data_IF_197577831956
#
_entry.id   IF_197577831956
#
_cell.length_a   1.000
_cell.length_b   1.000
_cell.length_c   1.000
_cell.angle_alpha   90.00
_cell.angle_beta   90.00
_cell.angle_gamma   90.00
#
_symmetry.space_group_name_H-M   'P 1'
#
loop_
_entity.id
_entity.type
_entity.pdbx_description
1 polymer ?
#
# COMPACT_ATOMS: atom_id res chain seq x y z
N UNK A 1 -40.86 -34.65 -112.87
CA UNK A 1 -39.55 -35.03 -112.44
C UNK A 1 -38.63 -34.01 -111.73
N UNK A 2 -38.76 -32.72 -112.08
CA UNK A 2 -37.83 -31.76 -111.48
C UNK A 2 -38.78 -31.13 -109.98
N UNK A 3 -39.95 -30.77 -110.33
CA UNK A 3 -40.65 -30.69 -108.77
C UNK A 3 -40.45 -31.78 -107.83
N UNK A 4 -40.59 -32.94 -107.49
CA UNK A 4 -40.17 -33.81 -106.83
C UNK A 4 -39.05 -33.78 -106.00
N UNK A 5 -38.23 -33.63 -107.39
CA UNK A 5 -36.57 -33.41 -106.59
C UNK A 5 -36.59 -32.36 -105.59
N UNK A 6 -36.82 -31.17 -105.83
CA UNK A 6 -37.07 -30.05 -105.56
C UNK A 6 -37.55 -30.06 -104.02
N UNK A 7 -38.78 -30.68 -103.73
CA UNK A 7 -39.49 -31.26 -102.66
C UNK A 7 -38.65 -31.94 -101.73
N UNK A 8 -37.33 -32.94 -102.20
CA UNK A 8 -36.96 -33.87 -100.97
C UNK A 8 -35.98 -32.91 -100.73
N UNK A 9 -35.23 -32.32 -101.63
CA UNK A 9 -34.12 -31.40 -101.09
C UNK A 9 -34.71 -30.18 -100.13
N UNK A 10 -35.87 -29.68 -100.56
CA UNK A 10 -36.35 -28.65 -99.33
C UNK A 10 -36.68 -29.47 -98.25
N UNK A 11 -37.25 -30.64 -98.35
CA UNK A 11 -37.76 -31.08 -97.29
C UNK A 11 -36.44 -31.81 -96.17
N UNK A 12 -35.30 -32.31 -96.99
CA UNK A 12 -33.56 -32.70 -96.33
C UNK A 12 -32.92 -31.31 -95.62
N UNK A 13 -33.22 -30.42 -96.14
CA UNK A 13 -32.87 -29.09 -95.73
C UNK A 13 -33.43 -28.43 -94.26
N UNK A 14 -34.64 -28.72 -94.59
CA UNK A 14 -35.83 -28.58 -93.30
C UNK A 14 -35.49 -29.31 -91.97
N UNK A 15 -35.03 -30.68 -92.61
CA UNK A 15 -34.59 -31.69 -91.38
C UNK A 15 -33.16 -31.81 -90.67
N UNK A 16 -32.07 -30.73 -91.52
CA UNK A 16 -31.00 -30.16 -91.13
C UNK A 16 -30.88 -28.83 -90.01
N UNK A 17 -31.76 -28.32 -90.73
CA UNK A 17 -32.03 -26.64 -89.82
C UNK A 17 -33.17 -27.13 -88.70
N UNK A 18 -33.95 -28.16 -88.52
CA UNK A 18 -34.57 -28.58 -87.16
C UNK A 18 -33.42 -29.33 -86.37
N UNK A 19 -32.44 -30.07 -86.93
CA UNK A 19 -31.53 -30.84 -85.95
C UNK A 19 -30.07 -29.58 -85.66
N UNK A 20 -29.80 -28.59 -86.45
CA UNK A 20 -29.26 -27.20 -85.79
C UNK A 20 -29.85 -26.67 -84.16
N UNK A 21 -31.33 -26.51 -85.04
CA UNK A 21 -32.08 -25.63 -83.64
C UNK A 21 -32.17 -26.40 -82.93
N UNK A 22 -32.11 -27.87 -82.84
CA UNK A 22 -32.45 -28.58 -81.95
C UNK A 22 -30.61 -28.87 -80.64
N UNK A 23 -29.73 -28.98 -81.60
CA UNK A 23 -28.68 -29.20 -80.65
C UNK A 23 -28.55 -27.45 -80.21
N UNK A 24 -29.00 -26.41 -80.56
CA UNK A 24 -28.06 -25.03 -80.72
C UNK A 24 -29.37 -24.71 -78.83
N UNK A 25 -30.81 -25.14 -79.16
CA UNK A 25 -31.58 -25.22 -77.85
C UNK A 25 -30.94 -25.94 -76.76
N UNK A 26 -30.29 -27.25 -76.97
CA UNK A 26 -30.16 -27.99 -76.05
C UNK A 26 -28.56 -27.50 -75.49
N UNK A 27 -27.47 -27.09 -76.64
CA UNK A 27 -26.19 -26.25 -75.77
C UNK A 27 -26.84 -25.00 -74.99
N UNK A 28 -27.74 -23.91 -75.64
CA UNK A 28 -28.62 -22.82 -74.47
C UNK A 28 -28.97 -23.32 -73.34
N UNK A 29 -29.85 -24.71 -73.16
CA UNK A 29 -30.44 -25.00 -72.38
C UNK A 29 -29.24 -25.87 -71.05
N UNK A 30 -28.18 -26.24 -71.74
CA UNK A 30 -27.21 -26.84 -70.62
C UNK A 30 -26.23 -25.43 -69.93
N UNK A 31 -26.26 -24.58 -70.84
CA UNK A 31 -25.39 -23.00 -70.64
C UNK A 31 -26.27 -22.44 -69.09
N UNK A 32 -27.58 -22.51 -69.18
CA UNK A 32 -28.03 -22.13 -68.67
C UNK A 32 -28.10 -22.67 -67.47
N UNK A 33 -27.89 -23.85 -67.49
CA UNK A 33 -27.98 -25.07 -66.38
C UNK A 33 -26.46 -24.99 -65.34
N UNK A 34 -26.30 -24.72 -66.70
CA UNK A 34 -25.27 -24.38 -65.50
C UNK A 34 -24.33 -22.79 -64.95
N UNK A 35 -24.78 -21.83 -65.68
CA UNK A 35 -25.17 -20.56 -64.59
C UNK A 35 -25.98 -20.35 -63.53
N UNK A 36 -27.14 -21.24 -63.66
CA UNK A 36 -28.16 -21.39 -62.72
C UNK A 36 -27.24 -22.33 -61.37
N UNK A 37 -26.83 -23.02 -61.79
CA UNK A 37 -25.65 -23.65 -60.76
C UNK A 37 -24.61 -23.57 -60.59
N UNK A 38 -23.98 -22.01 -61.12
CA UNK A 38 -22.60 -21.66 -61.24
C UNK A 38 -23.15 -20.11 -59.80
N UNK A 39 -24.41 -19.18 -60.06
CA UNK A 39 -24.45 -18.26 -59.38
C UNK A 39 -25.39 -19.25 -58.20
N UNK A 40 -25.96 -20.23 -58.06
CA UNK A 40 -26.38 -20.99 -56.54
C UNK A 40 -24.98 -21.16 -55.97
N UNK A 41 -23.86 -21.61 -56.27
CA UNK A 41 -22.98 -21.82 -55.42
C UNK A 41 -22.02 -20.75 -55.00
N UNK A 42 -22.24 -19.94 -55.48
CA UNK A 42 -21.58 -18.41 -55.49
C UNK A 42 -22.39 -17.87 -54.24
N UNK A 43 -23.30 -18.10 -54.50
CA UNK A 43 -24.29 -17.12 -53.09
C UNK A 43 -24.19 -17.94 -52.11
N UNK A 44 -24.20 -19.66 -52.20
CA UNK A 44 -24.02 -20.08 -50.63
C UNK A 44 -22.11 -20.12 -50.32
N UNK A 45 -21.41 -19.79 -51.58
CA UNK A 45 -20.13 -19.53 -50.65
C UNK A 45 -19.98 -18.03 -49.33
N UNK A 46 -20.89 -17.52 -50.93
CA UNK A 46 -20.63 -15.72 -49.46
C UNK A 46 -21.39 -15.68 -48.72
N UNK A 47 -22.97 -16.46 -48.81
CA UNK A 47 -23.16 -16.76 -47.45
C UNK A 47 -22.33 -17.50 -46.11
N UNK A 48 -22.11 -18.33 -46.77
CA UNK A 48 -21.21 -19.51 -45.74
C UNK A 48 -19.67 -18.25 -45.27
N UNK A 49 -19.34 -17.48 -46.25
CA UNK A 49 -18.17 -16.63 -45.39
C UNK A 49 -18.67 -15.68 -44.65
N UNK A 50 -19.85 -15.12 -44.93
CA UNK A 50 -20.31 -13.88 -44.43
C UNK A 50 -20.82 -14.54 -43.19
N UNK A 51 -21.61 -15.88 -43.12
CA UNK A 51 -21.49 -16.26 -41.52
C UNK A 51 -20.63 -16.44 -40.53
N UNK A 52 -19.21 -16.86 -41.45
CA UNK A 52 -18.23 -17.28 -40.48
C UNK A 52 -17.41 -16.10 -39.89
N UNK A 53 -17.72 -15.01 -40.74
CA UNK A 53 -16.95 -13.47 -40.61
C UNK A 53 -17.50 -12.89 -39.55
N UNK A 54 -19.28 -13.06 -39.42
CA UNK A 54 -19.99 -12.46 -38.88
C UNK A 54 -19.99 -13.20 -37.14
N UNK A 55 -19.91 -14.61 -36.92
CA UNK A 55 -19.50 -15.24 -35.84
C UNK A 55 -17.97 -15.26 -35.47
N UNK A 56 -17.09 -14.82 -35.60
CA UNK A 56 -15.58 -14.35 -35.47
C UNK A 56 -15.74 -13.33 -35.17
N UNK A 57 -16.19 -11.78 -35.69
CA UNK A 57 -16.31 -10.60 -35.36
C UNK A 57 -17.40 -11.06 -33.69
N UNK A 58 -18.77 -11.78 -34.02
CA UNK A 58 -18.86 -11.53 -32.60
C UNK A 58 -17.96 -11.90 -31.36
N UNK A 59 -17.28 -13.12 -31.77
CA UNK A 59 -16.52 -13.73 -30.67
C UNK A 59 -15.03 -12.75 -30.52
N UNK A 60 -14.58 -12.33 -30.87
CA UNK A 60 -13.78 -11.09 -31.08
C UNK A 60 -14.42 -9.75 -30.18
N UNK A 61 -15.29 -9.31 -30.25
CA UNK A 61 -15.83 -8.05 -29.10
C UNK A 61 -16.69 -8.70 -27.72
N UNK A 62 -16.93 -9.85 -27.78
CA UNK A 62 -16.75 -10.77 -26.60
C UNK A 62 -15.74 -10.94 -25.94
N UNK A 63 -14.50 -10.82 -26.17
CA UNK A 63 -13.41 -11.25 -25.42
C UNK A 63 -12.43 -9.99 -25.61
N UNK A 64 -12.83 -8.97 -26.28
CA UNK A 64 -12.35 -7.87 -25.64
C UNK A 64 -13.38 -6.83 -24.20
N UNK A 65 -14.33 -7.45 -24.68
CA UNK A 65 -15.16 -6.80 -23.50
C UNK A 65 -14.92 -7.44 -22.16
N UNK A 66 -14.79 -8.85 -21.98
CA UNK A 66 -14.47 -9.70 -20.99
C UNK A 66 -12.98 -9.22 -20.80
N UNK A 67 -11.69 -8.85 -21.87
CA UNK A 67 -10.75 -8.40 -21.03
C UNK A 67 -10.83 -7.12 -20.65
N UNK A 68 -12.04 -6.23 -21.08
CA UNK A 68 -11.87 -5.05 -20.21
C UNK A 68 -12.70 -4.80 -18.88
N UNK A 69 -13.34 -6.11 -18.91
CA UNK A 69 -13.83 -5.87 -17.39
C UNK A 69 -13.08 -6.56 -16.92
N UNK A 70 -12.15 -7.55 -16.99
CA UNK A 70 -10.72 -8.37 -16.04
C UNK A 70 -10.04 -7.09 -15.98
N UNK A 71 -9.52 -6.13 -16.78
CA UNK A 71 -8.36 -5.03 -16.48
C UNK A 71 -9.15 -3.94 -15.42
N UNK A 72 -10.67 -3.29 -15.22
CA UNK A 72 -11.24 -2.63 -14.87
C UNK A 72 -11.11 -3.08 -13.11
N UNK A 73 -11.38 -4.68 -12.85
CA UNK A 73 -11.25 -5.19 -11.95
C UNK A 73 -10.20 -5.41 -11.10
N UNK A 74 -8.95 -5.54 -12.12
CA UNK A 74 -7.90 -5.96 -11.03
C UNK A 74 -6.97 -4.23 -10.74
N UNK A 75 -7.61 -3.09 -11.43
CA UNK A 75 -7.47 -1.54 -11.30
C UNK A 75 -8.14 -1.66 -10.12
N UNK A 76 -9.47 -1.92 -9.41
CA UNK A 76 -10.44 -1.44 -8.47
C UNK A 76 -9.75 -2.17 -7.64
N UNK A 77 -9.24 -3.92 -7.51
CA UNK A 77 -8.55 -4.56 -6.37
C UNK A 77 -7.06 -3.63 -6.17
N UNK A 78 -6.70 -3.47 -7.32
CA UNK A 78 -5.21 -2.79 -6.92
C UNK A 78 -5.10 -1.39 -6.09
N UNK A 79 -6.76 -0.80 -6.29
CA UNK A 79 -7.07 0.62 -5.63
C UNK A 79 -7.29 0.31 -4.03
N UNK A 80 -7.84 -0.55 -3.80
CA UNK A 80 -8.34 -1.34 -2.64
C UNK A 80 -7.57 -1.77 -1.95
N UNK A 81 -6.59 -2.23 -2.44
CA UNK A 81 -5.39 -2.82 -1.37
C UNK A 81 -4.53 -1.55 -1.04
N UNK A 82 -4.22 -0.97 -2.00
CA UNK A 82 -3.60 0.47 -1.56
C UNK A 82 -4.32 1.16 -0.31
N UNK A 83 -5.37 1.46 -0.36
CA UNK A 83 -6.38 2.60 0.56
C UNK A 83 -6.11 1.39 1.46
N UNK A 84 -6.64 0.10 1.52
CA UNK A 84 -6.06 -0.55 3.05
C UNK A 84 -5.16 -0.81 3.27
N UNK A 85 -3.98 -0.72 2.85
CA UNK A 85 -2.55 -0.87 3.33
C UNK A 85 -2.47 0.96 4.05
N UNK A 86 -3.03 2.24 3.32
CA UNK A 86 -2.47 3.55 3.93
C UNK A 86 -2.94 3.37 4.78
N UNK A 87 -4.47 2.83 5.02
CA UNK A 87 -5.57 2.88 6.37
C UNK A 87 -4.25 2.07 7.61
N UNK A 88 -4.08 0.62 7.37
CA UNK A 88 -3.50 0.34 8.54
C UNK A 88 -1.93 1.00 8.55
N UNK A 89 -1.19 1.31 7.90
CA UNK A 89 -0.09 1.95 8.19
C UNK A 89 -0.38 3.53 9.26
N UNK A 90 -1.36 4.10 9.00
CA UNK A 90 -1.62 5.15 9.72
C UNK A 90 -2.08 5.00 10.69
N UNK A 91 -3.17 3.84 11.03
CA UNK A 91 -3.91 3.15 12.04
C UNK A 91 -2.40 2.71 13.37
N UNK A 92 -1.93 1.72 12.49
CA UNK A 92 -0.67 1.44 13.22
C UNK A 92 0.69 2.66 13.63
N UNK A 93 0.64 3.99 13.60
CA UNK A 93 1.73 5.45 13.29
C UNK A 93 0.80 5.69 14.57
N UNK A 94 -0.46 5.65 14.51
CA UNK A 94 -0.94 6.45 15.50
C UNK A 94 -1.19 5.57 17.09
N UNK A 95 -1.48 4.33 16.86
CA UNK A 95 -1.25 2.99 17.89
C UNK A 95 0.19 3.83 18.34
N UNK A 96 1.55 3.29 17.59
CA UNK A 96 2.81 3.79 17.61
C UNK A 96 2.95 4.87 18.43
N UNK A 97 1.99 6.07 18.40
CA UNK A 97 2.31 7.19 19.30
C UNK A 97 1.51 7.29 20.28
N UNK A 98 0.50 6.86 20.05
CA UNK A 98 -0.08 6.62 21.39
C UNK A 98 0.82 5.77 22.56
N UNK A 99 1.50 4.87 22.12
CA UNK A 99 2.16 3.77 23.13
C UNK A 99 2.91 5.09 23.58
N UNK A 100 3.73 5.29 22.93
CA UNK A 100 5.11 6.06 22.91
C UNK A 100 4.46 7.66 23.68
N UNK A 101 3.52 7.92 23.58
CA UNK A 101 3.06 9.20 24.81
C UNK A 101 2.27 8.52 25.86
N UNK A 102 2.46 7.10 26.01
CA UNK A 102 1.94 6.71 27.60
C UNK A 102 3.36 7.07 28.12
N UNK A 103 4.44 5.93 27.66
CA UNK A 103 5.65 6.39 28.60
C UNK A 103 6.17 7.95 28.94
N UNK A 104 6.73 8.32 29.99
CA UNK A 104 7.46 9.29 30.54
C UNK A 104 8.31 9.25 31.73
N UNK A 105 9.58 10.12 31.57
CA UNK A 105 10.50 9.85 32.58
C UNK A 105 10.76 11.25 33.16
N UNK A 106 10.30 11.07 35.00
CA UNK A 106 10.61 12.67 35.27
C UNK A 106 11.38 12.00 35.75
N UNK A 107 12.89 13.61 35.99
CA UNK A 107 14.16 13.54 36.35
C UNK A 107 14.42 14.76 37.30
N UNK A 108 14.47 14.55 38.65
CA UNK A 108 14.48 15.89 39.26
C UNK A 108 16.18 15.85 40.16
N UNK A 109 16.74 16.90 40.32
CA UNK A 109 18.08 17.26 41.52
C UNK A 109 17.48 16.90 42.26
N UNK A 110 18.25 15.96 43.06
CA UNK A 110 18.66 15.29 44.43
C UNK A 110 20.06 15.93 44.89
N UNK A 111 19.69 16.43 46.72
CA UNK A 111 20.67 16.52 47.55
C UNK A 111 20.08 16.24 48.66
N UNK A 112 20.83 15.30 49.44
CA UNK A 112 20.65 14.43 50.63
C UNK A 112 21.90 15.19 51.53
N UNK A 113 21.38 16.03 52.90
CA UNK A 113 22.98 16.19 53.60
C UNK A 113 22.24 15.61 55.10
N UNK A 114 23.14 14.93 55.38
CA UNK A 114 23.36 13.96 56.61
C UNK A 114 24.02 14.40 57.82
N UNK A 115 23.56 15.12 58.73
CA UNK A 115 24.38 16.03 59.97
C UNK A 115 24.39 14.90 61.17
N UNK A 116 25.47 14.41 61.42
CA UNK A 116 25.90 13.56 62.23
C UNK A 116 26.42 14.53 63.48
N UNK A 117 25.63 14.86 64.73
CA UNK A 117 25.87 15.83 65.81
C UNK A 117 26.95 15.10 67.09
N UNK A 118 28.42 14.63 66.63
CA UNK A 118 29.00 14.74 67.63
C UNK A 118 29.58 15.54 68.83
N UNK A 119 29.96 15.11 69.87
CA UNK A 119 29.73 15.67 71.00
C UNK A 119 31.52 16.12 71.11
N UNK A 120 32.45 16.08 69.51
CA UNK A 120 33.50 16.01 69.94
C UNK A 120 33.59 17.26 68.29
N UNK A 121 33.11 16.11 67.03
CA UNK A 121 32.99 17.01 65.77
C UNK A 121 31.57 16.93 64.87
N UNK A 122 31.40 17.70 64.62
CA UNK A 122 30.08 17.71 63.19
C UNK A 122 30.91 17.29 62.09
N UNK A 123 30.28 16.18 62.26
CA UNK A 123 30.01 15.39 60.35
C UNK A 123 29.22 15.30 59.70
N UNK A 124 29.53 16.33 59.06
CA UNK A 124 28.44 16.28 57.33
C UNK A 124 28.83 15.39 56.20
N UNK A 125 27.84 14.43 55.64
CA UNK A 125 28.22 13.85 54.64
C UNK A 125 26.65 14.77 53.63
N UNK A 126 27.07 14.83 52.51
CA UNK A 126 26.53 15.69 51.32
C UNK A 126 26.46 14.39 50.13
N UNK A 127 25.35 13.90 49.82
CA UNK A 127 24.83 13.12 49.08
C UNK A 127 24.63 14.34 47.54
N UNK A 128 24.91 13.93 46.53
CA UNK A 128 24.63 14.56 45.32
C UNK A 128 24.37 13.88 44.67
N UNK A 129 23.25 13.86 43.56
CA UNK A 129 22.74 13.51 42.17
C UNK A 129 21.47 13.97 41.91
N UNK A 130 20.89 12.69 41.28
CA UNK A 130 19.27 12.61 40.96
C UNK A 130 18.88 12.06 41.25
N UNK A 131 17.24 12.26 41.58
CA UNK A 131 16.15 11.39 41.06
C UNK A 131 15.06 10.96 39.65
N UNK A 132 14.89 9.92 39.30
CA UNK A 132 14.61 9.63 38.39
C UNK A 132 12.89 8.54 38.56
N UNK A 133 11.80 8.93 37.99
CA UNK A 133 10.61 8.74 38.40
C UNK A 133 10.25 7.79 37.11
N UNK A 134 9.62 6.78 36.46
CA UNK A 134 8.94 6.68 35.15
C UNK A 134 7.43 6.72 35.83
N UNK A 135 6.90 7.10 34.62
CA UNK A 135 5.52 7.79 34.20
C UNK A 135 4.55 6.51 33.47
N UNK A 136 3.86 6.03 33.91
CA UNK A 136 3.02 5.17 32.51
C UNK A 136 1.47 6.24 32.70
N UNK A 137 0.59 7.19 31.63
CA UNK A 137 0.13 7.92 31.66
C UNK A 137 0.19 8.79 32.33
N UNK A 138 1.31 9.81 32.96
CA UNK A 138 1.22 10.64 33.93
C UNK A 138 1.12 9.68 35.53
N UNK A 139 1.02 8.66 35.70
CA UNK A 139 1.05 7.95 37.12
C UNK A 139 2.32 7.48 37.61
N UNK A 140 3.19 7.51 38.28
CA UNK A 140 4.46 6.98 38.78
C UNK A 140 4.10 5.22 38.83
N UNK A 141 5.14 4.42 38.09
CA UNK A 141 4.90 3.22 37.75
C UNK A 141 5.60 2.55 39.06
N UNK A 142 6.70 2.95 39.49
CA UNK A 142 7.36 2.45 40.96
C UNK A 142 7.74 3.61 41.62
N UNK A 143 8.58 3.36 42.69
CA UNK A 143 8.86 3.89 44.14
C UNK A 143 10.43 4.96 43.40
N UNK A 144 10.21 6.08 43.37
CA UNK A 144 11.48 7.32 42.61
C UNK A 144 12.84 6.83 43.22
N UNK A 145 13.52 6.19 42.14
CA UNK A 145 14.67 6.04 42.28
C UNK A 145 16.25 6.62 42.76
N UNK A 146 16.94 7.16 43.33
CA UNK A 146 17.54 7.97 43.67
C UNK A 146 19.14 7.62 43.02
N UNK A 147 19.65 8.17 42.39
CA UNK A 147 21.31 7.93 41.89
C UNK A 147 21.84 9.03 42.53
N UNK A 148 23.26 8.78 43.42
CA UNK A 148 24.11 9.35 43.89
C UNK A 148 25.19 9.22 42.86
N UNK A 149 25.42 10.66 42.36
CA UNK A 149 26.39 10.54 41.46
C UNK A 149 27.60 11.20 42.01
N UNK A 150 27.83 11.89 43.27
CA UNK A 150 28.71 12.66 43.93
C UNK A 150 28.66 12.45 45.91
N UNK A 151 29.89 12.05 46.14
CA UNK A 151 29.41 12.30 47.89
C UNK A 151 30.35 12.95 48.56
N UNK A 152 30.24 13.83 49.40
CA UNK A 152 31.54 14.53 49.82
C UNK A 152 31.08 14.26 51.48
N UNK A 153 32.18 14.21 52.07
CA UNK A 153 32.19 14.46 53.39
C UNK A 153 32.67 15.98 54.15
N UNK A 154 32.11 16.88 54.52
CA UNK A 154 32.15 18.21 54.83
C UNK A 154 32.27 18.56 56.26
N UNK A 155 33.10 18.96 56.96
CA UNK A 155 33.10 19.75 58.66
C UNK A 155 32.32 20.96 58.76
N UNK A 156 31.93 21.90 57.14
CA UNK A 156 30.55 23.12 57.72
C UNK A 156 30.15 22.53 56.47
N UNK A 157 28.89 22.90 56.41
CA UNK A 157 27.30 23.29 55.41
C UNK A 157 27.32 24.72 54.83
N UNK A 158 27.05 25.63 54.58
CA UNK A 158 27.07 27.20 54.23
C UNK A 158 25.73 26.84 53.41
N UNK A 159 25.10 28.41 53.20
CA UNK A 159 23.77 28.25 52.05
C UNK A 159 24.43 28.44 50.78
N UNK A 160 25.82 29.15 51.07
CA UNK A 160 26.46 29.03 49.68
C UNK A 160 26.96 27.98 48.54
N UNK A 161 27.60 26.83 49.84
CA UNK A 161 27.79 25.75 49.42
C UNK A 161 26.57 24.76 48.83
N UNK A 162 25.38 25.16 49.73
CA UNK A 162 24.37 24.56 49.40
C UNK A 162 23.69 24.70 47.96
N UNK A 163 23.95 25.75 47.44
CA UNK A 163 23.64 26.58 46.17
C UNK A 163 24.58 25.76 44.80
N UNK A 164 25.84 25.60 45.21
CA UNK A 164 26.95 24.61 44.24
C UNK A 164 26.28 23.15 44.00
N UNK A 165 25.83 22.36 45.52
CA UNK A 165 25.67 21.20 45.44
C UNK A 165 23.94 21.08 44.10
N UNK A 166 23.35 22.08 44.69
CA UNK A 166 22.26 21.88 43.69
C UNK A 166 22.72 22.20 42.06
N UNK A 167 23.29 23.36 41.68
CA UNK A 167 24.31 23.41 40.38
C UNK A 167 24.74 21.81 39.98
N UNK A 168 24.96 21.25 40.91
CA UNK A 168 26.28 20.00 40.31
C UNK A 168 24.85 19.00 40.39
N UNK A 169 23.87 18.80 41.10
CA UNK A 169 22.91 17.53 40.48
C UNK A 169 22.33 18.47 39.33
N UNK A 170 21.83 19.91 39.61
CA UNK A 170 20.88 20.07 38.25
C UNK A 170 21.58 19.73 37.14
N UNK A 171 23.23 20.09 36.77
CA UNK A 171 23.87 19.57 35.70
C UNK A 171 24.15 17.85 35.55
N UNK A 172 23.89 16.95 36.33
CA UNK A 172 24.05 16.38 36.61
C UNK A 172 22.70 15.64 35.79
N UNK A 173 21.65 15.68 36.76
CA UNK A 173 20.12 15.43 35.58
C UNK A 173 20.61 15.78 34.35
N UNK A 174 20.51 16.84 34.24
CA UNK A 174 19.95 17.58 32.36
C UNK A 174 21.22 16.15 31.78
N UNK A 175 22.37 16.32 31.93
CA UNK A 175 23.56 15.28 31.52
C UNK A 175 22.67 13.65 31.45
N UNK A 176 22.22 12.80 32.94
CA UNK A 176 21.71 11.92 32.33
C UNK A 176 20.38 12.13 31.92
N UNK A 177 19.77 12.84 31.59
CA UNK A 177 18.56 13.15 30.77
C UNK A 177 19.17 13.45 29.01
N UNK A 178 20.47 13.79 29.41
CA UNK A 178 20.86 13.73 27.41
C UNK A 178 21.31 12.30 27.04
N UNK A 179 21.76 11.71 28.22
CA UNK A 179 22.48 10.21 27.65
C UNK A 179 21.66 9.09 27.87
N UNK A 180 20.72 8.72 28.52
CA UNK A 180 19.51 8.02 28.84
C UNK A 180 18.92 8.10 27.82
N UNK A 181 18.80 8.94 27.12
CA UNK A 181 17.11 9.22 26.36
C UNK A 181 17.30 9.89 25.52
N UNK A 182 18.76 9.89 24.28
CA UNK A 182 18.75 10.25 23.03
C UNK A 182 17.93 9.71 21.97
N UNK A 183 16.82 9.16 22.25
CA UNK A 183 15.67 8.67 21.46
C UNK A 183 14.67 8.99 21.72
N UNK A 184 13.92 9.42 22.88
CA UNK A 184 12.66 9.39 23.78
C UNK A 184 12.89 10.83 22.89
N UNK A 185 10.68 10.75 22.53
CA UNK A 185 10.12 12.09 22.00
C UNK A 185 10.23 13.16 22.89
N UNK A 186 10.38 14.48 22.32
CA UNK A 186 10.29 15.51 22.94
C UNK A 186 9.49 16.24 24.49
N UNK A 187 8.46 15.52 24.20
CA UNK A 187 7.09 15.49 25.51
C UNK A 187 7.42 14.78 26.03
N UNK A 188 8.04 13.29 26.63
CA UNK A 188 8.45 12.13 27.28
C UNK A 188 9.28 12.81 29.04
N UNK A 189 9.58 14.06 29.00
CA UNK A 189 10.84 14.61 29.54
C UNK A 189 10.02 15.69 30.28
N UNK A 190 10.25 15.39 31.79
CA UNK A 190 9.75 16.93 32.57
C UNK A 190 11.37 16.85 33.41
N UNK A 191 11.80 17.87 33.51
CA UNK A 191 13.02 18.10 35.34
C UNK A 191 12.22 18.67 35.91
N UNK A 192 11.90 18.32 36.92
CA UNK A 192 10.81 18.97 37.87
C UNK A 192 11.88 19.40 38.95
N UNK A 193 11.37 19.99 39.93
CA UNK A 193 12.04 21.04 40.76
C UNK A 193 13.35 20.29 41.81
N UNK A 194 14.19 20.63 42.22
CA UNK A 194 15.04 20.64 43.03
C UNK A 194 14.50 19.70 44.49
N UNK A 195 14.94 18.41 44.91
CA UNK A 195 14.65 18.10 46.32
C UNK A 195 15.80 18.11 47.12
N UNK A 196 16.16 19.05 47.85
CA UNK A 196 16.58 19.09 49.16
C UNK A 196 16.07 18.78 50.64
N UNK A 197 16.91 17.86 50.90
CA UNK A 197 16.40 17.06 52.08
C UNK A 197 17.58 16.86 53.42
N UNK A 198 17.76 17.95 54.42
CA UNK A 198 18.36 17.85 55.45
C UNK A 198 17.79 16.97 56.64
N UNK A 199 18.61 15.89 57.12
CA UNK A 199 18.42 14.89 58.07
C UNK A 199 19.42 15.26 59.01
N UNK A 200 18.63 15.68 60.56
CA UNK A 200 19.25 15.46 61.72
C UNK A 200 19.62 13.95 61.90
N UNK A 201 20.92 12.94 61.94
CA UNK A 201 20.73 11.87 62.50
C UNK A 201 20.39 12.22 63.88
#
# INVERSE_FOLDING_TARGET
MRIAALEADANEHQKQLHKLEAAHLKAKNDLELEHHSFAKRAREEHYNEGFQHGVTSSQKDHLIEITNLRAAHREELAQREAEAEKRGRAIAKLEHEAQVKAFGVEIRPYVKIEKDIGVIWDNHKSHTGYQYQLLVNGIPAFQPHIVVEHSEEIKQVDKEMVAELVKLAQKGAETAAKVYLRGASPGALIIGPEIVQQVKV
#
